data_IF_843136764373
#
_entry.id   IF_843136764373
#
_cell.length_a   1.000
_cell.length_b   1.000
_cell.length_c   1.000
_cell.angle_alpha   90.00
_cell.angle_beta   90.00
_cell.angle_gamma   90.00
#
_symmetry.space_group_name_H-M   'P 1'
#
loop_
_entity.id
_entity.type
_entity.pdbx_description
1 polymer ?
#
# COMPACT_ATOMS: atom_id res chain seq x y z
N UNK A 1 0.14 -22.05 -1.83
CA UNK A 1 -0.52 -20.69 -3.41
C UNK A 1 0.51 -21.38 -4.36
N UNK A 2 0.36 -21.96 -5.56
CA UNK A 2 0.97 -21.97 -6.17
C UNK A 2 1.88 -20.35 -7.24
N UNK A 3 3.35 -20.35 -6.76
CA UNK A 3 3.64 -19.14 -7.45
C UNK A 3 3.61 -19.28 -8.94
N UNK A 4 3.76 -19.91 -9.42
CA UNK A 4 3.23 -20.12 -11.17
C UNK A 4 1.61 -19.47 -11.98
N UNK A 5 1.06 -19.37 -10.75
CA UNK A 5 -0.63 -18.60 -11.17
C UNK A 5 -0.52 -17.26 -10.95
N UNK A 6 0.45 -16.72 -9.88
CA UNK A 6 0.59 -15.49 -9.86
C UNK A 6 0.62 -14.21 -10.90
N UNK A 7 0.30 -13.46 -11.44
CA UNK A 7 0.85 -12.39 -12.76
C UNK A 7 2.22 -11.62 -12.15
N UNK A 8 2.95 -11.82 -13.14
CA UNK A 8 4.28 -10.97 -12.84
C UNK A 8 3.86 -9.17 -12.23
N UNK A 9 5.04 -9.51 -10.85
CA UNK A 9 4.79 -8.20 -9.97
C UNK A 9 4.56 -6.79 -11.40
N UNK A 10 5.60 -6.71 -12.12
CA UNK A 10 6.01 -5.57 -13.28
C UNK A 10 4.56 -5.39 -14.04
N UNK A 11 3.83 -6.35 -14.11
CA UNK A 11 2.69 -6.53 -15.19
C UNK A 11 1.19 -5.93 -14.41
N UNK A 12 1.41 -6.54 -12.71
CA UNK A 12 0.05 -6.23 -11.79
C UNK A 12 0.71 -4.97 -11.51
N UNK A 13 1.90 -4.28 -11.55
CA UNK A 13 2.00 -2.79 -11.23
C UNK A 13 1.54 -2.06 -12.31
N UNK A 14 1.69 -2.30 -13.58
CA UNK A 14 1.91 -1.38 -15.17
C UNK A 14 -0.03 -1.06 -14.98
N UNK A 15 -0.75 -2.47 -14.21
CA UNK A 15 -2.14 -2.63 -15.16
C UNK A 15 -3.00 -1.66 -13.82
N UNK A 16 -2.18 -1.45 -12.51
CA UNK A 16 -2.26 -0.77 -11.50
C UNK A 16 -2.14 0.86 -12.60
N UNK A 17 -1.25 1.19 -12.76
CA UNK A 17 -0.91 2.89 -13.20
C UNK A 17 -1.61 2.84 -14.25
N UNK A 18 -2.53 1.83 -15.15
CA UNK A 18 -3.05 2.44 -16.21
C UNK A 18 -4.24 2.38 -16.34
N UNK A 19 -5.02 1.90 -14.81
CA UNK A 19 -6.09 1.72 -14.42
C UNK A 19 -6.30 3.22 -13.54
N UNK A 20 -5.42 3.69 -12.66
CA UNK A 20 -5.75 4.85 -12.17
C UNK A 20 -5.22 5.92 -13.18
N UNK A 21 -4.45 5.83 -14.34
CA UNK A 21 -4.33 7.31 -15.19
C UNK A 21 -5.44 7.48 -15.66
N UNK A 22 -6.10 5.93 -16.12
CA UNK A 22 -7.50 6.31 -17.01
C UNK A 22 -8.61 6.63 -16.34
N UNK A 23 -8.78 7.00 -14.61
CA UNK A 23 -9.91 7.63 -13.95
C UNK A 23 -9.08 9.16 -14.04
N UNK A 24 -8.03 9.25 -13.42
CA UNK A 24 -7.28 10.35 -13.38
C UNK A 24 -5.60 10.80 -13.64
N UNK A 25 -5.86 11.10 -15.02
CA UNK A 25 -4.59 11.08 -15.36
C UNK A 25 -3.66 11.99 -14.61
N UNK A 26 -3.98 13.12 -13.74
CA UNK A 26 -3.26 14.15 -13.42
C UNK A 26 -2.86 13.95 -11.95
N UNK A 27 -2.81 12.08 -11.65
CA UNK A 27 -2.59 11.97 -9.95
C UNK A 27 -1.26 11.61 -10.54
N UNK A 28 -0.12 11.77 -9.16
CA UNK A 28 1.47 11.76 -9.42
C UNK A 28 0.76 10.05 -8.34
N UNK A 29 1.39 8.92 -9.21
CA UNK A 29 1.28 7.44 -8.53
C UNK A 29 2.77 7.19 -8.54
N UNK A 30 2.77 6.73 -7.44
CA UNK A 30 4.32 5.96 -6.89
C UNK A 30 3.87 4.87 -6.64
N UNK A 31 4.69 3.90 -7.36
CA UNK A 31 3.86 2.69 -6.87
C UNK A 31 5.01 1.43 -6.86
N UNK A 32 5.26 0.75 -6.41
CA UNK A 32 6.92 -0.35 -6.04
C UNK A 32 6.17 -1.56 -5.48
N UNK A 33 7.42 -2.61 -5.83
CA UNK A 33 6.75 -4.37 -4.82
C UNK A 33 6.39 -3.85 -3.53
N UNK A 34 6.12 -4.94 -2.87
CA UNK A 34 6.23 -4.66 -1.58
C UNK A 34 6.71 -5.87 -1.05
N UNK A 35 8.20 -5.64 -1.12
CA UNK A 35 8.74 -6.82 -0.26
C UNK A 35 9.42 -7.08 0.50
N UNK A 36 8.76 -6.59 2.08
CA UNK A 36 8.53 -6.68 3.08
C UNK A 36 6.99 -6.74 3.51
N UNK A 37 6.47 -7.20 5.01
CA UNK A 37 5.21 -6.88 4.89
C UNK A 37 4.59 -5.39 5.62
N UNK A 38 5.81 -4.74 5.87
CA UNK A 38 4.94 -3.03 5.45
C UNK A 38 5.38 -1.89 4.71
N UNK A 39 6.84 -2.62 3.98
CA UNK A 39 7.11 -1.55 2.57
C UNK A 39 7.06 -0.06 3.15
N UNK A 40 7.11 0.47 2.61
CA UNK A 40 7.80 2.04 2.40
C UNK A 40 6.38 2.37 3.73
N UNK A 41 5.54 2.05 4.00
CA UNK A 41 4.58 2.94 4.45
C UNK A 41 5.01 2.55 6.33
N UNK A 42 5.95 1.90 6.45
CA UNK A 42 6.50 1.93 8.00
C UNK A 42 7.82 3.21 7.96
N UNK A 43 8.37 3.69 7.20
CA UNK A 43 9.27 4.56 6.98
C UNK A 43 9.33 5.89 6.39
N UNK A 44 8.02 5.85 5.13
CA UNK A 44 7.40 7.54 4.39
C UNK A 44 7.15 8.18 5.34
N UNK A 45 8.37 9.30 5.82
CA UNK A 45 7.69 10.40 6.71
C UNK A 45 6.20 11.09 6.38
N UNK A 46 5.96 11.40 4.77
CA UNK A 46 5.40 12.31 4.04
C UNK A 46 4.01 11.72 3.82
N UNK A 47 3.53 10.84 4.53
CA UNK A 47 2.64 9.74 4.41
C UNK A 47 1.63 10.37 5.20
N UNK A 48 0.07 10.30 5.46
CA UNK A 48 -1.13 10.97 6.02
C UNK A 48 -1.96 9.84 5.92
N UNK A 49 -2.19 9.27 5.28
CA UNK A 49 -3.58 8.12 5.91
C UNK A 49 -3.04 6.78 4.70
N UNK A 50 -3.19 5.20 5.45
CA UNK A 50 -3.65 3.93 5.06
C UNK A 50 -5.07 3.74 4.84
N UNK A 51 -4.72 3.16 3.23
CA UNK A 51 -6.42 3.05 3.01
C UNK A 51 -5.95 1.30 2.87
N UNK A 52 -7.04 0.86 3.29
CA UNK A 52 -7.29 -0.93 3.43
C UNK A 52 -8.73 -1.38 2.87
N UNK A 53 -8.67 -3.25 3.31
CA UNK A 53 -9.80 -3.44 2.97
C UNK A 53 -10.38 -4.31 4.57
N UNK A 54 -10.70 -4.40 4.86
CA UNK A 54 -10.83 -5.83 5.85
C UNK A 54 -10.38 -6.57 5.83
N UNK A 55 -9.79 -7.27 4.49
CA UNK A 55 -8.88 -8.62 4.14
C UNK A 55 -7.06 -7.93 5.17
N UNK A 56 -6.93 -6.56 4.90
CA UNK A 56 -5.83 -5.86 4.91
C UNK A 56 -5.86 -4.92 6.51
N UNK A 57 -6.82 -4.97 6.99
CA UNK A 57 -6.97 -4.00 8.28
C UNK A 57 -5.80 -4.29 9.53
N UNK A 58 -5.42 -5.62 9.83
CA UNK A 58 -4.28 -5.91 10.60
C UNK A 58 -3.45 -5.46 10.01
N UNK A 59 -2.86 -5.25 8.75
CA UNK A 59 -1.78 -5.05 8.68
C UNK A 59 -1.43 -3.20 8.35
N UNK A 60 -2.42 -2.36 8.48
CA UNK A 60 -2.23 -1.11 9.33
C UNK A 60 -2.24 -1.06 10.48
N UNK A 61 -2.45 -1.77 11.41
CA UNK A 61 -2.15 -1.76 12.86
C UNK A 61 -0.75 -1.93 12.62
N UNK A 62 -0.11 -3.08 12.38
CA UNK A 62 1.37 -3.21 11.97
C UNK A 62 2.31 -2.01 11.76
N UNK A 63 1.66 -1.27 10.58
CA UNK A 63 2.26 -0.27 9.84
C UNK A 63 2.22 0.97 11.07
N UNK A 64 1.32 1.28 11.78
CA UNK A 64 1.09 2.05 12.62
C UNK A 64 1.72 1.68 14.04
N UNK A 65 2.25 0.36 14.25
CA UNK A 65 2.83 0.34 15.22
C UNK A 65 4.84 0.29 15.33
N UNK A 66 4.92 0.06 13.91
CA UNK A 66 6.35 0.24 13.38
C UNK A 66 7.01 1.61 13.26
N UNK A 67 5.81 2.41 12.50
CA UNK A 67 6.38 3.84 12.32
C UNK A 67 6.25 4.76 13.69
N UNK A 68 5.74 4.14 15.02
CA UNK A 68 5.81 4.47 16.35
C UNK A 68 6.85 4.45 16.70
N UNK A 69 7.99 3.02 16.46
CA UNK A 69 9.24 2.67 17.03
C UNK A 69 9.80 3.50 16.00
N UNK A 70 9.42 3.87 14.59
CA UNK A 70 10.90 4.70 14.17
C UNK A 70 10.49 6.58 14.37
N UNK A 71 9.83 6.86 15.31
CA UNK A 71 9.23 8.10 16.02
C UNK A 71 8.46 8.98 14.67
N UNK A 72 8.02 8.23 13.67
CA UNK A 72 6.99 8.74 12.90
C UNK A 72 5.91 8.66 13.25
N UNK A 73 4.90 9.74 12.61
CA UNK A 73 3.60 10.02 13.11
C UNK A 73 2.41 8.93 12.62
N UNK A 74 1.44 8.56 13.48
CA UNK A 74 0.88 7.32 13.22
C UNK A 74 -0.27 7.69 11.89
N UNK A 75 -0.35 6.94 10.70
CA UNK A 75 -1.14 7.13 10.14
C UNK A 75 -2.80 7.00 10.23
N UNK A 76 -3.90 7.71 9.56
CA UNK A 76 -5.38 7.87 9.72
C UNK A 76 -5.58 6.44 8.98
N UNK A 77 -5.98 5.47 9.66
CA UNK A 77 -6.88 4.74 8.83
C UNK A 77 -8.20 4.25 8.65
N UNK A 78 -8.55 4.27 7.11
CA UNK A 78 -9.39 3.90 6.49
C UNK A 78 -9.66 2.43 5.82
N UNK A 79 -10.63 2.09 6.57
CA UNK A 79 -11.30 0.83 6.18
C UNK A 79 -12.37 0.72 5.42
N UNK A 80 -12.19 0.41 3.62
CA UNK A 80 -13.13 0.17 2.67
C UNK A 80 -13.80 -1.32 2.70
N UNK A 81 -15.12 -1.41 3.53
CA UNK A 81 -16.05 -3.01 3.82
C UNK A 81 -15.91 -3.08 1.86
N UNK A 82 -15.54 -4.91 1.91
CA UNK A 82 -15.72 -5.40 0.81
C UNK A 82 -16.84 -6.61 0.85
#
# INVERSE_FOLDING_TARGET
>A
ILAEVIEPVNDRMSNVRSFVDLIRPSLYVHCEPIEDPCGPSATMADLNCIIVTDETQQGAVQVNKERQENGLSQLAVHVIPM
#
